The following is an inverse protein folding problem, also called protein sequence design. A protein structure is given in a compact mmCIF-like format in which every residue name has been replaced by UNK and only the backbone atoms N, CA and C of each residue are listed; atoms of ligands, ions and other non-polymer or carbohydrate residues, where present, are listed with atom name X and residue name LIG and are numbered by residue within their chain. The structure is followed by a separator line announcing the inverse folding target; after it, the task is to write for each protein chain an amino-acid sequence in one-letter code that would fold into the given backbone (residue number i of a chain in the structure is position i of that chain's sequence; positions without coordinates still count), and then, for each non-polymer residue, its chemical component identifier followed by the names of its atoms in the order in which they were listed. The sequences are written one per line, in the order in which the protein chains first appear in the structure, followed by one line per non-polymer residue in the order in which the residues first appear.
data_IF_699888482223
#
_entry.id   IF_699888482223
#
_cell.length_a   1.000
_cell.length_b   1.000
_cell.length_c   1.000
_cell.angle_alpha   90.00
_cell.angle_beta   90.00
_cell.angle_gamma   90.00
#
_symmetry.space_group_name_H-M   'P 1'
#
loop_
_entity.id
_entity.type
_entity.pdbx_description
1 polymer ?
#
# COMPACT_ATOMS: atom_id res chain seq x y z
N UNK A 1 12.28 -11.71 -4.61
CA UNK A 1 11.32 -11.17 -4.31
C UNK A 1 10.87 -11.32 -2.77
N UNK A 2 10.54 -10.37 -2.03
CA UNK A 2 10.05 -10.35 -0.71
C UNK A 2 8.63 -9.42 -0.54
N UNK A 3 8.03 -11.01 0.66
CA UNK A 3 6.76 -9.86 0.87
C UNK A 3 6.54 -9.73 2.35
N UNK A 4 6.12 -8.62 2.86
CA UNK A 4 6.27 -8.09 4.05
C UNK A 4 4.66 -7.52 4.29
N UNK A 5 4.17 -6.98 5.17
CA UNK A 5 3.65 -6.00 5.62
C UNK A 5 3.62 -4.62 5.10
N UNK A 6 2.66 -3.84 4.60
CA UNK A 6 2.33 -2.98 4.70
C UNK A 6 1.61 -1.61 5.55
N UNK A 7 1.78 -0.68 5.74
CA UNK A 7 0.52 0.52 6.18
C UNK A 7 0.08 0.45 5.09
N UNK A 8 -1.31 0.85 5.33
CA UNK A 8 -2.32 1.32 4.13
C UNK A 8 -2.87 2.21 5.12
N UNK A 9 -3.47 2.98 3.83
CA UNK A 9 -4.54 4.22 4.81
C UNK A 9 -5.89 4.20 3.75
N UNK A 10 -6.81 4.57 3.87
CA UNK A 10 -8.13 5.07 2.97
C UNK A 10 -8.27 6.50 2.71
N UNK A 11 -8.00 6.94 1.30
CA UNK A 11 -7.63 7.99 1.10
C UNK A 11 -9.06 9.33 1.85
N UNK A 12 -10.00 8.72 1.78
CA UNK A 12 -11.37 9.33 1.61
C UNK A 12 -11.79 9.68 3.19
N UNK A 13 -11.12 8.53 3.98
CA UNK A 13 -11.45 9.35 5.70
C UNK A 13 -10.40 10.04 6.39
N UNK A 14 -10.37 10.53 7.58
CA UNK A 14 -10.05 10.97 8.46
C UNK A 14 -8.43 10.38 8.59
N UNK A 15 -6.74 10.73 8.33
CA UNK A 15 -6.17 9.62 8.85
C UNK A 15 -5.48 9.54 10.10
N UNK A 16 -6.19 11.05 10.97
CA UNK A 16 -5.93 10.73 12.42
C UNK A 16 -6.89 10.06 13.12
N UNK A 17 -8.08 9.77 12.81
CA UNK A 17 -9.29 8.85 13.05
C UNK A 17 -9.23 7.44 13.12
N UNK A 18 -9.03 7.27 11.34
CA UNK A 18 -9.15 5.74 10.84
C UNK A 18 -8.03 4.97 11.64
N UNK A 19 -8.21 3.29 11.30
CA UNK A 19 -7.41 2.64 12.13
C UNK A 19 -6.28 2.83 10.69
N UNK A 20 -5.29 2.56 11.37
CA UNK A 20 -4.06 2.11 10.36
C UNK A 20 -4.15 0.33 9.46
N UNK A 21 -4.67 0.33 8.55
CA UNK A 21 -4.88 -0.86 8.01
C UNK A 21 -2.91 -1.61 7.54
N UNK A 22 -3.11 -3.24 7.74
CA UNK A 22 -1.73 -4.00 7.24
C UNK A 22 -2.57 -4.49 6.26
N UNK A 23 -1.46 -4.61 5.19
CA UNK A 23 -1.53 -5.19 3.85
C UNK A 23 -0.52 -6.02 3.59
N UNK A 24 -0.39 -6.86 2.75
CA UNK A 24 1.00 -7.61 2.26
C UNK A 24 1.19 -7.27 0.77
N UNK A 25 2.70 -6.51 0.97
CA UNK A 25 3.29 -6.04 -0.08
C UNK A 25 4.23 -7.10 -0.67
N UNK A 26 4.41 -7.24 -1.66
CA UNK A 26 5.30 -7.64 -2.75
C UNK A 26 6.62 -6.37 -3.33
N UNK A 27 7.98 -6.86 -3.37
CA UNK A 27 8.79 -6.46 -3.67
C UNK A 27 9.37 -6.70 -3.88
N UNK A 28 10.29 -6.46 -5.35
CA UNK A 28 11.07 -6.96 -6.26
C UNK A 28 12.90 -6.99 -5.80
N UNK A 29 13.20 -7.33 -5.99
CA UNK A 29 14.92 -7.69 -5.37
C UNK A 29 15.80 -6.63 -5.28
N UNK A 30 15.19 -5.26 -5.71
CA UNK A 30 15.40 -3.48 -5.62
C UNK A 30 14.50 -3.21 -4.85
N UNK A 31 13.62 -4.47 -4.12
CA UNK A 31 12.98 -3.65 -2.52
C UNK A 31 11.72 -2.29 -3.62
N UNK A 32 11.18 -2.76 -4.70
CA UNK A 32 10.49 -1.87 -5.14
C UNK A 32 9.14 -2.28 -4.91
N UNK A 33 8.14 -1.43 -4.67
CA UNK A 33 6.86 -2.35 -4.26
C UNK A 33 6.35 -2.36 -5.39
N UNK A 34 6.02 -3.80 -5.82
CA UNK A 34 5.34 -4.15 -7.02
C UNK A 34 3.93 -4.40 -6.92
N UNK A 35 3.71 -5.12 -5.19
CA UNK A 35 1.80 -5.84 -5.62
C UNK A 35 1.64 -5.60 -4.15
N UNK A 36 0.33 -5.24 -4.03
CA UNK A 36 0.16 -4.96 -2.81
C UNK A 36 -1.69 -5.86 -3.05
N UNK A 37 -1.59 -6.54 -1.69
CA UNK A 37 -3.16 -7.76 -1.26
C UNK A 37 -3.25 -7.06 0.31
N UNK A 38 -4.88 -7.04 0.18
CA UNK A 38 -5.71 -6.83 1.21
C UNK A 38 -5.74 -8.25 2.07
N UNK A 39 -6.39 -8.25 3.07
CA UNK A 39 -6.39 -9.64 3.79
C UNK A 39 -7.50 -10.83 3.08
N UNK A 40 -8.35 -10.19 2.36
CA UNK A 40 -8.87 -11.41 1.51
C UNK A 40 -8.22 -11.73 0.34
N UNK A 41 -6.67 -11.52 0.17
CA UNK A 41 -5.50 -11.68 -0.97
C UNK A 41 -6.15 -11.01 -2.00
N UNK A 42 -7.04 -10.08 -2.40
CA UNK A 42 -7.65 -9.04 -3.21
C UNK A 42 -5.90 -7.87 -3.67
N UNK A 43 -5.68 -8.13 -5.01
CA UNK A 43 -5.13 -7.35 -4.95
C UNK A 43 -5.28 -5.87 -5.73
N UNK A 44 -4.56 -4.48 -4.77
CA UNK A 44 -4.81 -3.40 -5.24
C UNK A 44 -4.14 -3.27 -6.87
N UNK A 45 -4.40 -2.23 -7.30
CA UNK A 45 -4.04 -1.46 -8.47
C UNK A 45 -3.32 -0.51 -8.51
N UNK A 46 -2.22 -0.27 -8.80
CA UNK A 46 -1.30 0.93 -8.54
C UNK A 46 -2.04 2.18 -9.59
N UNK A 47 -2.47 3.53 -9.16
CA UNK A 47 -2.82 4.19 -9.92
C UNK A 47 -1.62 4.92 -10.64
N UNK A 48 -1.34 4.75 -11.82
CA UNK A 48 -0.41 5.53 -12.79
C UNK A 48 -0.15 6.77 -12.48
N UNK A 49 1.03 7.31 -12.32
CA UNK A 49 1.40 8.68 -12.09
C UNK A 49 1.42 9.16 -10.61
N UNK A 50 0.67 8.64 -9.73
CA UNK A 50 0.65 8.82 -8.49
C UNK A 50 1.05 7.42 -7.57
N UNK A 51 0.70 7.79 -6.24
CA UNK A 51 1.10 7.53 -4.96
C UNK A 51 0.22 6.83 -4.25
N UNK A 52 -1.24 6.47 -5.48
CA UNK A 52 -2.73 5.98 -4.88
C UNK A 52 -2.45 4.50 -5.15
N UNK A 53 -3.07 3.23 -4.49
CA UNK A 53 -3.85 2.09 -4.80
C UNK A 53 -4.84 2.06 -4.82
N UNK A 54 -5.28 1.68 -5.95
CA UNK A 54 -7.47 1.31 -6.28
C UNK A 54 -7.19 -0.40 -5.71
N UNK A 55 -8.86 -0.74 -4.80
CA UNK A 55 -9.00 -1.77 -4.88
C UNK A 55 -10.62 -2.04 -5.86
N UNK A 56 -10.02 -2.79 -7.10
CA UNK A 56 -10.79 -2.83 -7.98
C UNK A 56 -12.35 -3.09 -7.82
N UNK A 57 -12.83 -4.31 -6.80
CA UNK A 57 -14.19 -4.38 -6.37
C UNK A 57 -14.66 -3.57 -5.57
N UNK A 58 -14.26 -2.92 -4.79
CA UNK A 58 -14.91 -1.66 -4.49
C UNK A 58 -15.05 -0.59 -4.67
N UNK A 59 -13.64 -0.22 -5.20
CA UNK A 59 -13.54 1.66 -5.89
C UNK A 59 -12.70 2.18 -5.02
N UNK A 60 -12.12 1.46 -3.51
CA UNK A 60 -11.79 2.33 -2.34
C UNK A 60 -10.21 2.73 -2.93
N UNK A 61 -9.40 3.83 -2.75
CA UNK A 61 -8.27 4.11 -2.96
C UNK A 61 -7.64 5.10 -1.56
N UNK A 62 -6.46 3.81 -1.87
CA UNK A 62 -5.35 3.50 -0.75
C UNK A 62 -4.33 4.68 -1.04
N UNK A 63 -3.41 4.76 0.18
CA UNK A 63 -2.30 5.35 0.37
C UNK A 63 -0.96 4.26 1.02
N UNK A 64 -0.40 3.98 0.62
CA UNK A 64 0.51 3.14 1.08
C UNK A 64 1.81 3.70 1.90
N UNK A 65 2.40 3.84 3.10
CA UNK A 65 3.28 4.54 3.59
C UNK A 65 4.35 3.15 3.27
N UNK A 66 5.44 3.31 2.72
CA UNK A 66 6.41 2.42 2.10
C UNK A 66 7.70 2.78 2.78
N UNK A 67 7.96 1.37 3.56
CA UNK A 67 9.07 1.65 4.50
C UNK A 67 10.78 1.82 3.31
N UNK A 68 10.68 3.40 3.14
CA UNK A 68 12.01 3.99 2.72
C UNK A 68 12.66 3.68 3.71
N UNK A 69 13.65 3.05 3.64
CA UNK A 69 15.10 3.12 4.59
C UNK A 69 15.33 4.84 4.83
N UNK A 70 15.10 5.03 6.19
CA UNK A 70 15.62 6.52 6.37
C UNK A 70 17.02 6.90 6.04
N UNK A 71 16.68 7.74 4.70
CA UNK A 71 17.76 8.38 4.51
C UNK A 71 18.13 9.45 5.27
N UNK A 72 19.10 9.17 6.64
CA UNK A 72 19.79 9.60 7.32
C UNK A 72 20.96 10.12 6.51
N UNK A 73 20.96 11.47 6.14
CA UNK A 73 22.27 11.97 5.83
C UNK A 73 23.72 11.99 7.59
#
# INVERSE_FOLDING_TARGET
MHIKPVKVYKMNEDFKTSPKLVYMGEYDDEYNLMNVYNSSQEKLTRIMGTYQWILNSTGEIFFIEEDLPDLTD
#
